data_IF_744530971375
#
_entry.id   IF_744530971375
#
_cell.length_a   1.000
_cell.length_b   1.000
_cell.length_c   1.000
_cell.angle_alpha   90.00
_cell.angle_beta   90.00
_cell.angle_gamma   90.00
#
_symmetry.space_group_name_H-M   'P 1'
#
loop_
_entity.id
_entity.type
_entity.pdbx_description
1 polymer ?
#
# COMPACT_ATOMS: atom_id res chain seq x y z
N UNK A 1 15.50 -17.77 -11.39
CA UNK A 1 14.54 -18.23 -11.91
C UNK A 1 13.49 -18.62 -11.62
N UNK A 2 13.15 -19.49 -10.75
CA UNK A 2 11.96 -20.42 -10.08
C UNK A 2 11.38 -19.03 -9.74
N UNK A 3 11.97 -18.48 -8.27
CA UNK A 3 11.61 -17.55 -7.17
C UNK A 3 11.43 -16.38 -7.95
N UNK A 4 11.95 -15.60 -8.96
CA UNK A 4 11.96 -14.88 -9.51
C UNK A 4 10.06 -14.71 -10.54
N UNK A 5 10.12 -16.07 -11.21
CA UNK A 5 9.04 -16.19 -11.72
C UNK A 5 7.62 -16.66 -10.51
N UNK A 6 8.02 -17.36 -9.51
CA UNK A 6 6.84 -17.08 -8.42
C UNK A 6 6.75 -15.80 -7.54
N UNK A 7 7.70 -14.82 -7.69
CA UNK A 7 6.96 -13.60 -7.37
C UNK A 7 6.29 -12.41 -8.22
N UNK A 8 7.29 -13.00 -9.31
CA UNK A 8 6.26 -11.80 -10.83
C UNK A 8 4.61 -13.11 -11.10
N UNK A 9 4.44 -14.02 -11.31
CA UNK A 9 3.22 -14.48 -11.89
C UNK A 9 2.24 -14.99 -10.87
N UNK A 10 3.26 -15.18 -9.52
CA UNK A 10 2.19 -15.96 -8.61
C UNK A 10 0.26 -15.34 -8.78
N UNK A 11 0.53 -14.15 -9.04
CA UNK A 11 -0.99 -13.33 -8.92
C UNK A 11 -1.74 -13.71 -10.25
N UNK A 12 -0.99 -13.95 -10.63
CA UNK A 12 -1.65 -13.80 -12.49
C UNK A 12 -2.25 -15.45 -12.56
N UNK A 13 -1.23 -15.97 -12.20
CA UNK A 13 -1.62 -17.43 -12.16
C UNK A 13 -2.92 -17.97 -11.24
N UNK A 14 -2.60 -17.68 -9.86
CA UNK A 14 -3.97 -17.46 -9.06
C UNK A 14 -5.75 -17.14 -9.54
N UNK A 15 -5.26 -16.15 -9.91
CA UNK A 15 -6.67 -15.19 -10.44
C UNK A 15 -6.95 -15.57 -11.89
N UNK A 16 -6.29 -16.78 -12.79
CA UNK A 16 -6.41 -17.40 -13.83
C UNK A 16 -7.41 -18.87 -13.19
N UNK A 17 -6.58 -19.15 -12.41
CA UNK A 17 -7.45 -20.55 -11.69
C UNK A 17 -8.96 -20.28 -10.95
N UNK A 18 -8.34 -18.82 -10.12
CA UNK A 18 -9.73 -18.68 -9.32
C UNK A 18 -11.08 -17.98 -10.37
N UNK A 19 -10.69 -17.80 -11.63
CA UNK A 19 -11.47 -17.54 -12.50
C UNK A 19 -12.62 -18.73 -13.03
N UNK A 20 -11.19 -20.08 -12.93
CA UNK A 20 -11.59 -21.04 -13.79
C UNK A 20 -12.71 -21.94 -13.00
N UNK A 21 -12.13 -21.94 -11.31
CA UNK A 21 -12.67 -23.09 -10.24
C UNK A 21 -13.79 -22.44 -9.37
N UNK A 22 -13.73 -21.11 -9.36
CA UNK A 22 -14.95 -20.43 -8.41
C UNK A 22 -14.32 -20.94 -7.08
N UNK A 23 -12.97 -21.10 -6.78
CA UNK A 23 -13.21 -20.79 -5.40
C UNK A 23 -11.44 -20.89 -5.19
N UNK A 24 -10.84 -19.96 -4.03
CA UNK A 24 -9.67 -19.05 -3.81
C UNK A 24 -9.37 -20.19 -2.99
N UNK A 25 -9.79 -20.88 -2.24
CA UNK A 25 -8.63 -21.89 -1.35
C UNK A 25 -8.45 -23.09 -2.50
N UNK A 26 -9.51 -24.01 -3.29
CA UNK A 26 -9.04 -24.91 -4.19
C UNK A 26 -7.98 -24.41 -5.15
N UNK A 27 -7.78 -23.41 -5.91
CA UNK A 27 -7.06 -22.39 -7.16
C UNK A 27 -5.70 -22.11 -6.14
N UNK A 28 -5.80 -21.93 -4.79
CA UNK A 28 -4.53 -21.78 -4.17
C UNK A 28 -3.73 -23.07 -3.82
N UNK A 29 -4.52 -24.37 -3.65
CA UNK A 29 -3.34 -25.43 -3.73
C UNK A 29 -3.27 -25.68 -4.69
N UNK A 30 -4.06 -25.99 -5.62
CA UNK A 30 -3.47 -26.19 -7.51
C UNK A 30 -2.39 -24.71 -7.54
N UNK A 31 -2.28 -24.25 -7.63
CA UNK A 31 -1.08 -23.24 -7.50
C UNK A 31 0.16 -23.47 -6.91
N UNK A 32 0.18 -24.10 -5.44
CA UNK A 32 0.95 -24.72 -4.88
C UNK A 32 1.61 -25.72 -5.63
N UNK A 33 1.08 -26.56 -5.51
CA UNK A 33 1.30 -27.93 -6.49
C UNK A 33 1.99 -27.84 -7.61
N UNK A 34 1.16 -26.82 -8.18
CA UNK A 34 2.25 -26.79 -9.78
C UNK A 34 3.34 -26.35 -9.83
N UNK A 35 3.43 -24.98 -8.28
CA UNK A 35 5.06 -24.62 -8.45
C UNK A 35 5.56 -25.56 -7.88
N UNK A 36 5.15 -25.82 -7.08
CA UNK A 36 5.99 -27.80 -5.75
C UNK A 36 6.92 -28.35 -7.16
N UNK A 37 5.93 -28.69 -8.15
CA UNK A 37 6.01 -29.39 -9.70
C UNK A 37 7.48 -28.40 -10.44
N UNK A 38 6.58 -27.31 -10.55
CA UNK A 38 8.00 -26.81 -11.45
C UNK A 38 9.12 -27.16 -10.56
N UNK A 39 9.46 -26.90 -9.38
CA UNK A 39 10.27 -26.91 -8.59
C UNK A 39 11.30 -28.29 -8.50
N UNK A 40 10.94 -29.27 -8.44
CA UNK A 40 11.30 -30.50 -9.01
C UNK A 40 11.71 -30.48 -10.76
N UNK A 41 10.91 -30.43 -11.50
CA UNK A 41 11.15 -30.98 -12.93
C UNK A 41 12.39 -29.62 -13.75
N UNK A 42 11.67 -28.37 -13.68
CA UNK A 42 12.68 -27.31 -14.26
C UNK A 42 14.22 -27.10 -13.57
N UNK A 43 14.59 -27.95 -13.47
CA UNK A 43 16.05 -28.01 -13.02
C UNK A 43 16.76 -28.86 -13.67
N UNK A 44 16.05 -30.17 -13.92
CA UNK A 44 16.37 -30.99 -14.59
C UNK A 44 15.86 -30.92 -16.04
N UNK A 45 14.71 -30.66 -16.42
CA UNK A 45 14.37 -30.78 -17.91
C UNK A 45 14.27 -29.38 -18.68
N UNK A 46 14.21 -28.07 -18.26
CA UNK A 46 14.53 -26.77 -18.50
C UNK A 46 13.17 -26.63 -18.37
N UNK A 47 13.33 -24.69 -18.13
CA UNK A 47 12.06 -24.21 -18.11
C UNK A 47 11.37 -24.25 -19.35
N UNK A 48 9.88 -24.50 -19.30
CA UNK A 48 9.08 -24.21 -20.79
C UNK A 48 9.26 -22.98 -21.62
N UNK A 49 8.92 -22.60 -22.91
CA UNK A 49 9.18 -21.43 -23.09
C UNK A 49 7.90 -20.28 -23.01
N UNK A 50 6.96 -21.21 -22.41
CA UNK A 50 5.74 -20.31 -21.54
C UNK A 50 5.68 -20.78 -20.44
N UNK A 51 6.33 -20.00 -18.97
CA UNK A 51 6.68 -21.08 -17.54
C UNK A 51 4.82 -20.51 -17.09
N UNK A 52 3.43 -19.44 -17.34
CA UNK A 52 2.96 -18.96 -16.94
C UNK A 52 1.82 -20.19 -17.48
N UNK A 53 1.54 -20.09 -18.66
CA UNK A 53 0.81 -21.35 -19.16
C UNK A 53 1.04 -22.86 -18.85
N UNK A 54 2.51 -23.48 -18.77
CA UNK A 54 2.73 -24.29 -17.95
C UNK A 54 2.06 -24.79 -16.57
N UNK A 55 2.25 -23.74 -15.70
CA UNK A 55 2.06 -23.45 -14.38
C UNK A 55 0.48 -23.94 -14.77
N UNK A 56 -0.48 -22.93 -15.21
CA UNK A 56 -1.96 -23.00 -15.39
C UNK A 56 -2.19 -24.00 -15.79
N UNK A 57 -2.11 -24.84 -16.83
CA UNK A 57 -1.92 -26.11 -17.29
C UNK A 57 -1.89 -27.13 -15.93
N UNK A 58 -0.82 -27.32 -16.00
CA UNK A 58 -0.04 -28.17 -14.22
C UNK A 58 -1.37 -28.19 -13.18
N UNK A 59 -1.41 -26.73 -12.63
CA UNK A 59 -2.55 -26.36 -11.36
C UNK A 59 -3.42 -27.13 -11.58
N UNK A 60 -4.66 -26.66 -13.16
CA UNK A 60 -5.81 -27.23 -13.44
C UNK A 60 -5.86 -28.51 -13.18
N UNK A 61 -4.86 -29.19 -14.20
CA UNK A 61 -4.77 -30.89 -14.24
C UNK A 61 -5.20 -31.43 -12.43
N UNK A 62 -4.19 -30.75 -11.48
CA UNK A 62 -3.94 -30.83 -10.05
C UNK A 62 -5.52 -30.70 -9.66
N UNK A 63 -5.95 -29.77 -9.76
CA UNK A 63 -7.47 -29.50 -9.22
C UNK A 63 -8.30 -30.29 -9.80
N UNK A 64 -8.56 -30.82 -11.05
CA UNK A 64 -9.77 -31.53 -11.57
C UNK A 64 -9.22 -33.15 -10.92
N UNK A 65 -8.19 -33.73 -11.01
CA UNK A 65 -8.15 -34.88 -10.34
C UNK A 65 -8.12 -35.46 -8.80
N UNK A 66 -7.99 -33.88 -8.25
CA UNK A 66 -8.53 -33.61 -6.63
C UNK A 66 -9.81 -33.57 -6.75
N UNK A 67 -10.86 -32.66 -7.60
CA UNK A 67 -12.43 -32.84 -7.45
C UNK A 67 -12.41 -34.30 -7.76
N UNK A 68 -12.13 -34.88 -9.09
CA UNK A 68 -12.46 -36.15 -9.16
C UNK A 68 -12.36 -37.44 -7.56
N UNK A 69 -10.83 -36.89 -7.00
CA UNK A 69 -11.10 -37.64 -5.98
C UNK A 69 -12.03 -37.61 -4.55
N UNK A 70 -12.60 -36.17 -4.62
CA UNK A 70 -13.28 -35.73 -3.58
C UNK A 70 -14.45 -36.05 -4.12
N UNK A 71 -14.78 -35.97 -5.33
CA UNK A 71 -16.32 -36.00 -6.02
C UNK A 71 -16.79 -37.55 -6.03
N UNK A 72 -17.55 -38.31 -4.76
CA UNK A 72 -18.33 -39.59 -5.21
C UNK A 72 -19.54 -39.31 -6.32
N UNK A 73 -19.72 -37.69 -6.66
CA UNK A 73 -20.75 -37.01 -7.17
C UNK A 73 -20.57 -36.80 -8.76
N UNK A 74 -20.95 -38.08 -9.38
CA UNK A 74 -20.78 -37.62 -10.98
C UNK A 74 -21.44 -36.01 -11.74
N UNK A 75 -22.10 -35.50 -10.87
CA UNK A 75 -22.92 -34.51 -11.92
C UNK A 75 -22.35 -33.40 -11.54
N UNK A 76 -21.00 -32.71 -10.63
CA UNK A 76 -20.30 -31.47 -10.54
C UNK A 76 -18.83 -31.42 -11.24
N UNK A 77 -19.26 -32.87 -12.09
CA UNK A 77 -17.80 -33.23 -12.56
C UNK A 77 -17.62 -32.96 -13.97
N UNK A 78 -19.26 -33.00 -14.59
CA UNK A 78 -19.57 -32.71 -15.69
C UNK A 78 -19.61 -31.23 -16.47
N UNK A 79 -20.24 -30.32 -15.32
CA UNK A 79 -20.23 -28.94 -15.60
C UNK A 79 -18.81 -28.08 -15.48
N UNK A 80 -18.05 -28.30 -14.38
CA UNK A 80 -16.81 -28.33 -14.70
C UNK A 80 -16.16 -28.57 -16.18
N UNK A 81 -16.58 -29.73 -16.78
CA UNK A 81 -15.65 -29.92 -17.59
C UNK A 81 -15.97 -29.21 -19.03
N UNK A 82 -17.30 -28.82 -18.77
CA UNK A 82 -17.94 -28.48 -19.95
C UNK A 82 -17.46 -26.80 -20.06
N UNK A 83 -17.53 -26.05 -18.40
CA UNK A 83 -16.90 -24.56 -18.34
C UNK A 83 -15.30 -24.54 -19.01
N UNK A 84 -14.62 -25.49 -18.47
CA UNK A 84 -12.93 -25.93 -18.56
C UNK A 84 -12.96 -26.21 -20.29
N UNK A 85 -13.91 -27.02 -21.13
CA UNK A 85 -13.05 -27.43 -22.24
C UNK A 85 -13.75 -25.11 -23.30
N UNK A 86 -14.29 -24.60 -22.42
CA UNK A 86 -14.26 -23.35 -23.40
C UNK A 86 -13.75 -22.96 -23.13
N UNK A 87 -13.07 -22.68 -22.01
CA UNK A 87 -11.59 -21.65 -21.51
C UNK A 87 -10.68 -22.17 -22.13
N UNK A 88 -10.85 -23.40 -22.38
CA UNK A 88 -9.13 -23.90 -22.88
C UNK A 88 -9.48 -23.36 -25.02
N UNK A 89 -10.37 -23.20 -25.46
CA UNK A 89 -10.11 -22.76 -26.70
C UNK A 89 -10.34 -21.36 -26.67
N UNK A 90 -10.58 -20.44 -25.88
CA UNK A 90 -10.43 -18.99 -25.47
C UNK A 90 -9.20 -18.77 -25.49
N UNK A 91 -8.05 -19.50 -24.19
CA UNK A 91 -7.11 -19.01 -24.07
C UNK A 91 -5.45 -19.43 -25.11
N UNK A 92 -6.34 -19.98 -26.12
CA UNK A 92 -5.24 -19.99 -27.31
C UNK A 92 -5.12 -18.92 -28.26
N UNK A 93 -6.15 -17.72 -28.16
CA UNK A 93 -6.19 -16.55 -29.56
C UNK A 93 -5.24 -15.19 -28.41
N UNK A 94 -4.11 -15.27 -28.66
CA UNK A 94 -3.15 -14.09 -27.98
C UNK A 94 -3.73 -12.37 -28.41
N UNK A 95 -4.85 -12.29 -29.13
CA UNK A 95 -5.29 -11.13 -29.52
C UNK A 95 -6.92 -10.36 -29.23
N UNK A 96 -7.36 -10.78 -28.46
CA UNK A 96 -8.57 -10.33 -27.71
C UNK A 96 -8.31 -9.86 -26.29
N UNK A 97 -8.76 -8.39 -26.08
CA UNK A 97 -8.72 -8.47 -24.75
C UNK A 97 -9.94 -8.68 -23.67
N UNK A 98 -8.84 -10.08 -22.91
CA UNK A 98 -9.82 -10.67 -22.04
C UNK A 98 -9.21 -9.78 -20.43
N UNK A 99 -10.67 -9.63 -19.93
CA UNK A 99 -10.35 -8.91 -18.85
C UNK A 99 -9.63 -9.51 -18.27
N UNK A 100 -8.87 -8.81 -17.50
CA UNK A 100 -7.66 -9.36 -16.95
C UNK A 100 -7.77 -10.15 -15.20
N UNK A 101 -7.61 -11.27 -15.02
CA UNK A 101 -8.74 -12.06 -14.10
C UNK A 101 -7.78 -11.17 -12.99
N UNK A 102 -6.79 -10.68 -12.52
CA UNK A 102 -6.14 -10.59 -11.81
C UNK A 102 -7.06 -8.67 -10.91
N UNK A 103 -7.59 -7.75 -12.34
CA UNK A 103 -8.85 -7.04 -11.71
C UNK A 103 -10.02 -7.45 -11.25
N UNK A 104 -10.25 -8.77 -11.45
CA UNK A 104 -11.71 -9.51 -10.61
C UNK A 104 -11.11 -9.91 -9.16
N UNK A 105 -10.32 -10.57 -9.25
CA UNK A 105 -9.40 -11.06 -7.89
C UNK A 105 -9.12 -9.66 -7.05
N UNK A 106 -8.38 -8.71 -7.33
CA UNK A 106 -8.53 -7.32 -5.97
C UNK A 106 -9.58 -6.86 -6.03
N UNK A 107 -10.91 -6.51 -6.99
CA UNK A 107 -11.78 -6.42 -6.64
C UNK A 107 -12.32 -7.24 -5.33
N UNK A 108 -12.50 -8.53 -5.83
CA UNK A 108 -12.73 -9.83 -4.61
C UNK A 108 -12.50 -9.67 -3.51
N UNK A 109 -11.00 -9.35 -3.57
CA UNK A 109 -10.31 -9.15 -1.82
C UNK A 109 -10.37 -8.13 -1.23
N UNK A 110 -10.86 -6.61 -2.29
CA UNK A 110 -11.11 -5.86 -1.18
C UNK A 110 -12.69 -5.21 -1.15
N UNK A 111 -13.46 -6.45 -0.98
CA UNK A 111 -14.93 -6.58 -1.17
C UNK A 111 -15.03 -5.90 0.48
N UNK A 112 -16.25 -4.79 0.37
CA UNK A 112 -16.49 -4.34 1.30
C UNK A 112 -17.51 -5.11 2.47
N UNK A 113 -17.54 -6.23 2.30
CA UNK A 113 -17.87 -7.20 3.26
C UNK A 113 -17.08 -7.94 3.91
N UNK A 114 -15.91 -7.46 3.32
CA UNK A 114 -14.35 -8.31 4.73
C UNK A 114 -14.09 -6.52 5.45
N UNK A 115 -13.70 -7.16 6.36
CA UNK A 115 -12.75 -6.12 7.17
C UNK A 115 -11.62 -6.11 6.66
N UNK A 116 -11.52 -4.47 6.90
CA UNK A 116 -10.00 -3.77 5.78
C UNK A 116 -8.57 -4.18 6.13
N UNK A 117 -8.27 -5.10 7.54
CA UNK A 117 -7.08 -6.01 8.02
C UNK A 117 -7.47 -7.47 7.02
N UNK A 118 -8.70 -7.77 7.15
CA UNK A 118 -8.92 -8.57 6.07
C UNK A 118 -8.49 -9.01 4.44
N UNK A 119 -8.95 -7.30 4.12
CA UNK A 119 -8.96 -7.32 2.58
C UNK A 119 -7.56 -7.03 2.39
N UNK A 120 -6.76 -6.32 2.99
CA UNK A 120 -5.05 -5.80 2.72
C UNK A 120 -4.53 -7.80 3.72
N UNK A 121 -4.76 -8.09 4.45
CA UNK A 121 -3.91 -9.41 4.42
C UNK A 121 -4.28 -10.44 3.50
N UNK A 122 -5.69 -10.62 2.73
CA UNK A 122 -5.95 -11.49 1.43
C UNK A 122 -5.48 -10.96 0.48
N UNK A 123 -5.47 -9.91 0.10
CA UNK A 123 -4.50 -9.07 -1.40
C UNK A 123 -3.12 -9.55 -0.87
N UNK A 124 -2.42 -9.34 -0.22
CA UNK A 124 -1.19 -9.81 0.24
C UNK A 124 -0.88 -11.45 -0.36
N UNK A 125 -1.69 -12.02 0.28
CA UNK A 125 -1.66 -13.54 -0.18
C UNK A 125 -2.14 -13.47 -1.46
N UNK A 126 -3.14 -13.63 -1.84
CA UNK A 126 -3.52 -13.57 -3.32
C UNK A 126 -3.13 -13.12 -4.53
N UNK A 127 -2.56 -11.99 -4.31
CA UNK A 127 -1.51 -11.21 -5.64
C UNK A 127 -0.29 -11.17 -5.03
N UNK A 128 0.22 -10.95 -4.07
CA UNK A 128 1.36 -10.83 -3.67
C UNK A 128 2.12 -12.05 -3.59
N UNK A 129 1.49 -12.68 -3.50
CA UNK A 129 2.24 -14.41 -2.83
C UNK A 129 2.48 -14.92 -1.83
N UNK A 130 2.66 -13.79 -0.78
CA UNK A 130 3.47 -13.72 0.52
C UNK A 130 2.75 -14.59 1.59
N UNK A 131 4.14 -15.42 2.11
CA UNK A 131 3.47 -16.54 3.30
C UNK A 131 2.72 -15.80 4.20
N UNK A 132 1.89 -17.00 4.72
CA UNK A 132 1.05 -16.38 5.86
C UNK A 132 1.56 -16.03 7.50
N UNK A 133 3.21 -16.35 7.10
CA UNK A 133 4.26 -16.04 8.60
C UNK A 133 4.82 -15.05 8.43
N UNK A 134 5.15 -14.37 6.69
CA UNK A 134 5.08 -12.85 6.38
C UNK A 134 4.64 -12.08 6.81
N UNK A 135 2.82 -12.34 6.46
CA UNK A 135 1.87 -11.24 6.59
C UNK A 135 1.50 -11.00 8.21
N UNK A 136 1.72 -12.56 8.98
CA UNK A 136 1.40 -12.15 10.17
C UNK A 136 2.45 -11.34 10.90
N UNK A 137 3.90 -11.43 10.60
CA UNK A 137 4.66 -10.76 10.95
C UNK A 137 4.38 -9.30 10.40
N UNK A 138 3.98 -8.75 9.91
CA UNK A 138 3.33 -7.71 9.04
C UNK A 138 2.27 -6.93 10.24
N UNK A 139 1.42 -7.75 10.33
CA UNK A 139 0.41 -7.02 10.88
C UNK A 139 0.49 -7.49 12.43
N UNK A 140 1.85 -7.90 13.00
CA UNK A 140 2.18 -8.06 14.70
C UNK A 140 0.97 -9.03 15.28
N UNK A 141 0.38 -9.66 14.05
CA UNK A 141 -0.31 -11.06 15.17
C UNK A 141 0.61 -12.53 15.05
N UNK A 142 0.08 -13.59 15.86
CA UNK A 142 0.70 -14.78 15.90
C UNK A 142 0.35 -15.41 14.58
N UNK A 143 0.97 -16.12 14.02
CA UNK A 143 0.32 -17.09 12.78
C UNK A 143 -0.75 -17.80 12.79
N UNK A 144 -1.14 -18.21 14.27
CA UNK A 144 -2.49 -19.16 14.22
C UNK A 144 -3.73 -17.77 14.29
N UNK A 145 -3.66 -16.54 14.40
CA UNK A 145 -4.56 -15.65 14.24
C UNK A 145 -4.30 -15.02 12.78
N UNK A 146 -3.68 -14.95 12.28
CA UNK A 146 -3.47 -14.48 10.72
C UNK A 146 -3.72 -16.06 9.96
N UNK A 147 -3.62 -16.66 10.04
CA UNK A 147 -3.93 -17.69 9.61
C UNK A 147 -5.68 -18.17 9.57
N UNK A 148 -6.26 -17.98 10.68
CA UNK A 148 -7.95 -18.03 11.04
C UNK A 148 -8.74 -16.71 10.09
N UNK A 149 -7.78 -15.40 10.13
CA UNK A 149 -8.36 -14.15 9.44
C UNK A 149 -8.43 -14.80 7.94
N UNK A 150 -7.30 -15.22 7.20
CA UNK A 150 -7.84 -15.70 6.28
C UNK A 150 -8.40 -16.52 5.75
N UNK A 151 -8.61 -17.94 6.17
CA UNK A 151 -9.80 -18.74 6.05
C UNK A 151 -11.12 -18.16 6.20
N UNK A 152 -11.49 -17.61 7.25
CA UNK A 152 -12.67 -17.06 7.53
C UNK A 152 -12.83 -15.83 6.55
N UNK A 153 -11.84 -14.96 5.74
CA UNK A 153 -12.16 -14.12 4.87
C UNK A 153 -12.68 -14.98 3.43
N UNK A 154 -11.71 -16.27 3.25
CA UNK A 154 -11.99 -16.74 1.80
C UNK A 154 -14.04 -17.46 2.39
N UNK A 155 -13.78 -18.12 3.40
CA UNK A 155 -15.15 -18.51 3.85
C UNK A 155 -16.09 -17.45 3.48
N UNK A 156 -15.96 -16.22 4.07
CA UNK A 156 -17.28 -14.90 3.84
C UNK A 156 -17.29 -15.02 2.23
N UNK A 157 -16.16 -14.98 1.40
CA UNK A 157 -16.38 -14.65 0.09
C UNK A 157 -17.33 -15.52 -0.34
N UNK A 158 -17.07 -16.95 -0.30
CA UNK A 158 -17.74 -18.53 -0.81
C UNK A 158 -18.93 -18.01 -0.43
N UNK A 159 -19.55 -18.48 0.60
CA UNK A 159 -20.72 -18.27 1.32
C UNK A 159 -21.11 -17.22 1.41
N UNK A 160 -21.18 -16.15 0.95
CA UNK A 160 -21.59 -14.36 0.76
C UNK A 160 -21.75 -14.91 -0.62
N UNK A 161 -21.09 -15.44 -1.51
CA UNK A 161 -21.34 -15.87 -2.84
C UNK A 161 -20.98 -14.56 -3.35
N UNK A 162 -19.83 -13.43 -3.37
CA UNK A 162 -19.11 -12.72 -3.77
C UNK A 162 -18.56 -12.80 -5.11
N UNK A 163 -18.82 -12.16 -6.16
CA UNK A 163 -18.55 -13.07 -7.08
C UNK A 163 -17.05 -12.41 -7.98
N UNK A 164 -16.20 -13.44 -8.47
CA UNK A 164 -14.85 -12.87 -9.03
C UNK A 164 -15.29 -12.52 -10.49
N UNK A 165 -15.82 -10.90 -10.37
CA UNK A 165 -15.82 -10.22 -11.46
C UNK A 165 -15.39 -8.15 -10.76
N UNK A 166 -15.34 -7.68 -12.14
CA UNK A 166 -15.09 -6.37 -12.30
C UNK A 166 -16.40 -5.97 -11.67
N UNK A 167 -16.92 -4.85 -10.78
CA UNK A 167 -18.14 -4.56 -10.53
C UNK A 167 -18.48 -3.80 -11.76
N UNK A 168 -20.12 -3.74 -11.63
CA UNK A 168 -20.47 -2.71 -13.08
C UNK A 168 -20.46 -0.80 -12.24
N UNK A 169 -20.12 -0.69 -13.68
CA UNK A 169 -19.98 0.70 -13.68
C UNK A 169 -20.29 1.88 -12.77
N UNK A 170 -21.02 1.03 -12.31
CA UNK A 170 -22.15 2.54 -11.28
C UNK A 170 -21.33 2.25 -9.85
N UNK A 171 -20.25 1.28 -9.89
CA UNK A 171 -20.08 0.76 -8.22
C UNK A 171 -19.11 0.77 -7.93
N UNK A 172 -17.87 0.86 -9.54
CA UNK A 172 -16.66 0.91 -9.91
C UNK A 172 -16.04 1.58 -8.64
N UNK A 173 -16.18 3.57 -9.06
CA UNK A 173 -15.97 4.16 -7.81
C UNK A 173 -15.12 4.14 -6.71
N UNK A 174 -16.80 3.56 -5.99
CA UNK A 174 -17.06 3.35 -4.87
C UNK A 174 -15.43 1.76 -4.20
N UNK A 175 -15.68 1.26 -5.49
CA UNK A 175 -14.96 -0.07 -5.32
C UNK A 175 -13.83 0.12 -5.39
N UNK A 176 -12.94 0.94 -6.41
CA UNK A 176 -11.85 1.22 -7.02
C UNK A 176 -11.18 1.79 -5.69
N UNK A 177 -11.72 3.04 -5.03
CA UNK A 177 -11.76 3.75 -3.60
C UNK A 177 -10.69 2.75 -2.54
N UNK A 178 -11.35 1.93 -2.69
CA UNK A 178 -11.21 0.58 -1.22
C UNK A 178 -10.42 -0.03 -1.76
N UNK A 179 -10.21 -0.42 -2.95
CA UNK A 179 -8.60 -0.83 -3.39
C UNK A 179 -7.27 -0.27 -3.73
N UNK A 180 -7.60 1.04 -3.79
CA UNK A 180 -6.39 2.14 -4.36
C UNK A 180 -6.01 2.20 -2.20
N UNK A 181 -6.85 2.41 -1.44
CA UNK A 181 -6.62 2.30 -0.08
C UNK A 181 -6.10 1.57 0.26
N UNK A 182 -6.71 0.00 0.35
CA UNK A 182 -6.12 -1.36 0.69
C UNK A 182 -4.42 -1.23 0.05
N UNK A 183 -3.95 -0.71 -1.03
CA UNK A 183 -2.63 -1.64 -1.86
C UNK A 183 -1.65 0.13 -1.15
N UNK A 184 -2.16 1.24 -0.96
CA UNK A 184 -1.48 2.32 -0.35
C UNK A 184 -1.57 2.28 1.25
N UNK A 185 -2.05 1.74 1.44
CA UNK A 185 -2.15 0.77 3.40
C UNK A 185 -0.92 -0.41 3.33
N UNK A 186 -1.07 -1.14 2.73
CA UNK A 186 0.28 -2.21 2.37
C UNK A 186 1.72 -1.60 2.04
N UNK A 187 1.81 0.04 1.17
CA UNK A 187 2.87 0.68 0.90
C UNK A 187 3.04 1.05 2.26
N UNK A 188 2.94 1.68 3.06
CA UNK A 188 2.82 2.71 4.16
C UNK A 188 3.72 1.87 5.46
N UNK A 189 2.46 0.28 5.32
CA UNK A 189 3.64 -0.61 6.33
C UNK A 189 4.79 -1.14 6.48
N UNK A 190 5.05 -0.78 4.35
CA UNK A 190 6.26 -1.43 4.20
C UNK A 190 7.48 -0.09 4.21
N UNK A 191 6.79 1.12 4.10
CA UNK A 191 7.38 2.28 3.94
C UNK A 191 8.16 2.36 5.45
N UNK A 192 6.88 2.75 6.55
CA UNK A 192 7.60 3.39 7.63
C UNK A 192 7.73 2.37 8.63
N UNK A 193 7.36 0.61 8.77
CA UNK A 193 8.22 -0.03 9.14
C UNK A 193 9.34 -0.92 9.26
N UNK A 194 9.89 -0.26 7.76
CA UNK A 194 11.16 -0.47 7.29
C UNK A 194 11.23 -1.87 6.33
N UNK A 195 9.89 -2.23 6.15
CA UNK A 195 9.75 -3.77 5.25
C UNK A 195 9.47 -3.48 4.11
N UNK A 196 10.78 -3.05 3.35
CA UNK A 196 10.85 -3.26 1.95
C UNK A 196 10.51 -4.24 0.98
N UNK A 197 10.17 -5.35 1.21
CA UNK A 197 9.05 -6.12 0.70
C UNK A 197 7.73 -5.85 0.74
N UNK A 198 6.95 -5.73 1.58
CA UNK A 198 5.79 -4.79 1.69
C UNK A 198 5.67 -3.86 0.18
N UNK A 199 6.38 -2.70 0.75
CA UNK A 199 6.27 -1.82 -0.43
C UNK A 199 6.59 -2.13 -1.64
N UNK A 200 7.89 -2.60 -2.06
CA UNK A 200 7.65 -3.71 -3.25
C UNK A 200 6.79 -4.24 -3.65
N UNK A 201 5.96 -5.02 -2.85
CA UNK A 201 4.82 -6.10 -3.60
C UNK A 201 3.73 -4.92 -4.03
N UNK A 202 3.43 -3.59 -3.09
CA UNK A 202 3.07 -2.61 -3.12
C UNK A 202 2.70 -1.36 -4.39
N UNK A 203 3.85 -1.25 -5.02
CA UNK A 203 4.45 -0.83 -6.08
C UNK A 203 4.10 -1.70 -7.08
N UNK A 204 4.65 -3.27 -6.71
CA UNK A 204 3.93 -4.27 -8.22
C UNK A 204 2.88 -4.16 -7.98
N UNK A 205 1.86 -4.21 -7.05
CA UNK A 205 0.21 -4.21 -7.31
C UNK A 205 -0.21 -2.96 -8.18
N UNK A 206 0.11 -1.73 -7.98
CA UNK A 206 -0.01 -0.60 -8.32
C UNK A 206 0.35 -0.48 -9.85
N UNK A 207 1.62 -0.67 -10.30
CA UNK A 207 1.71 -0.89 -12.03
C UNK A 207 0.79 -2.06 -12.71
N UNK A 208 0.23 -3.13 -11.82
CA UNK A 208 -0.96 -3.87 -12.62
C UNK A 208 -2.32 -3.36 -12.68
N UNK A 209 -2.57 -2.36 -11.44
CA UNK A 209 -3.52 -1.59 -11.75
C UNK A 209 -4.11 -0.72 -12.23
N UNK A 210 -2.50 0.48 -13.00
CA UNK A 210 -2.46 1.57 -14.06
C UNK A 210 -2.26 0.87 -15.11
N UNK A 211 -1.88 -0.46 -15.40
CA UNK A 211 -1.80 -1.45 -16.50
C UNK A 211 -3.40 -1.44 -16.91
N UNK A 212 -4.43 -1.90 -16.17
CA UNK A 212 -5.67 -2.18 -16.19
C UNK A 212 -6.57 -1.74 -16.52
N UNK A 213 -5.95 -0.22 -15.54
CA UNK A 213 -7.51 0.86 -15.54
C UNK A 213 -6.14 2.15 -16.08
N UNK A 214 -6.10 2.34 -17.55
CA UNK A 214 -5.04 3.22 -17.65
C UNK A 214 -5.84 4.56 -18.17
N UNK A 215 -6.82 4.51 -17.98
CA UNK A 215 -7.73 5.39 -18.71
C UNK A 215 -8.09 6.46 -17.08
N UNK A 216 -7.89 5.96 -16.00
CA UNK A 216 -8.23 6.21 -14.36
C UNK A 216 -6.95 6.86 -14.01
N UNK A 217 -7.52 8.15 -13.38
CA UNK A 217 -6.41 8.95 -13.03
C UNK A 217 -6.04 8.35 -11.45
N UNK A 218 -6.72 8.07 -10.93
CA UNK A 218 -6.68 7.60 -9.11
C UNK A 218 -5.25 6.44 -9.17
N UNK A 219 -5.22 5.67 -10.07
CA UNK A 219 -3.93 4.81 -10.15
C UNK A 219 -3.08 4.55 -10.70
N UNK A 220 -2.97 5.62 -11.34
CA UNK A 220 -1.78 6.68 -11.85
C UNK A 220 -0.70 7.07 -10.96
N UNK A 221 -1.83 8.11 -10.55
CA UNK A 221 -1.54 8.77 -8.98
C UNK A 221 -0.99 8.06 -8.02
N UNK A 222 -1.97 7.42 -7.88
CA UNK A 222 -1.42 6.06 -6.67
C UNK A 222 0.01 5.83 -6.42
N UNK A 223 0.22 4.73 -8.08
CA UNK A 223 1.42 4.30 -8.42
C UNK A 223 2.45 5.58 -8.54
N UNK A 224 2.20 6.84 -9.04
CA UNK A 224 3.28 7.70 -9.01
C UNK A 224 3.86 8.41 -7.74
N UNK A 225 2.49 8.40 -6.55
CA UNK A 225 2.86 8.65 -5.43
C UNK A 225 3.67 7.62 -4.61
N UNK A 226 3.62 6.18 -4.79
CA UNK A 226 4.74 5.38 -4.20
C UNK A 226 6.35 5.49 -4.63
N UNK A 227 5.86 5.82 -6.13
CA UNK A 227 7.43 6.07 -6.50
C UNK A 227 7.98 7.27 -6.08
N UNK A 228 7.22 7.94 -6.29
CA UNK A 228 8.20 8.89 -5.64
C UNK A 228 8.57 9.55 -4.50
N UNK A 229 7.75 8.79 -3.41
CA UNK A 229 8.20 8.47 -1.78
C UNK A 229 9.46 7.24 -1.71
N UNK A 230 9.49 6.25 -1.92
CA UNK A 230 10.03 5.21 -2.43
C UNK A 230 11.50 5.25 -2.82
N UNK A 231 11.63 6.41 -3.94
CA UNK A 231 12.92 7.01 -4.47
C UNK A 231 13.94 7.44 -3.68
N UNK A 232 13.18 7.66 -2.30
CA UNK A 232 14.12 8.62 -1.06
C UNK A 232 14.69 6.91 0.02
N UNK A 233 14.00 5.97 0.09
CA UNK A 233 14.66 5.38 0.44
C UNK A 233 15.64 4.69 1.31
N UNK A 234 16.66 4.76 0.34
CA UNK A 234 18.22 4.19 0.41
C UNK A 234 18.49 5.32 1.43
N UNK A 235 18.04 6.83 1.44
CA UNK A 235 19.06 8.22 1.97
C UNK A 235 17.84 8.45 3.46
N UNK A 236 17.17 7.75 3.94
CA UNK A 236 15.83 7.60 4.74
C UNK A 236 16.80 7.42 6.07
N UNK A 237 17.59 6.00 6.41
CA UNK A 237 18.22 6.03 7.04
C UNK A 237 19.47 5.77 7.08
N UNK A 238 20.23 6.55 8.33
CA UNK A 238 21.83 6.64 8.84
C UNK A 238 21.85 5.61 9.93
N UNK A 239 22.85 4.79 10.42
CA UNK A 239 23.13 4.23 11.52
C UNK A 239 21.63 3.87 12.60
N UNK A 240 21.02 3.85 11.73
CA UNK A 240 19.71 2.64 12.00
C UNK A 240 18.86 4.16 13.00
N UNK A 241 19.11 5.66 12.63
CA UNK A 241 18.67 6.86 13.18
C UNK A 241 17.38 7.22 11.48
N UNK A 242 16.59 7.84 12.02
CA UNK A 242 15.98 8.35 10.85
C UNK A 242 16.70 9.33 10.31
N UNK A 243 16.69 10.11 8.74
CA UNK A 243 17.25 11.20 8.39
C UNK A 243 16.60 12.03 7.50
N UNK A 244 16.28 13.23 8.01
CA UNK A 244 15.58 13.85 8.03
C UNK A 244 15.26 14.19 6.04
N UNK A 245 14.35 14.80 5.50
CA UNK A 245 14.58 15.72 4.15
C UNK A 245 15.60 16.16 3.74
N UNK A 246 15.87 17.15 4.41
CA UNK A 246 16.87 18.32 3.74
C UNK A 246 18.29 17.48 4.30
N UNK A 247 18.06 16.75 5.39
CA UNK A 247 19.45 16.09 5.38
C UNK A 247 19.97 15.24 4.65
N UNK A 248 18.69 14.36 3.80
CA UNK A 248 19.02 13.32 3.33
C UNK A 248 20.00 13.06 1.91
N UNK A 249 21.21 12.44 1.43
CA UNK A 249 21.93 12.77 0.27
C UNK A 249 20.88 12.50 -0.93
N UNK A 250 20.86 13.10 -1.64
CA UNK A 250 19.91 13.05 -2.80
C UNK A 250 21.11 12.21 -3.91
N UNK A 251 22.14 12.09 -3.49
CA UNK A 251 23.22 11.42 -4.34
C UNK A 251 22.39 9.61 -4.57
N UNK A 252 21.90 8.99 -3.54
CA UNK A 252 20.90 7.67 -2.86
C UNK A 252 19.50 7.95 -3.51
N UNK A 253 19.16 8.89 -4.23
CA UNK A 253 17.65 8.81 -4.49
C UNK A 253 18.04 8.23 -5.80
N UNK A 254 16.81 7.69 -5.86
CA UNK A 254 16.45 6.82 -7.26
C UNK A 254 15.96 7.78 -8.50
N UNK A 255 16.50 7.91 -9.24
CA UNK A 255 16.15 9.33 -10.67
C UNK A 255 15.70 8.54 -11.27
N UNK A 256 15.65 7.15 -11.33
CA UNK A 256 14.60 6.47 -12.69
C UNK A 256 12.87 6.52 -12.12
N UNK A 257 12.67 6.32 -10.58
CA UNK A 257 11.56 6.19 -9.62
C UNK A 257 11.15 7.33 -10.49
N UNK A 258 11.94 8.40 -10.06
CA UNK A 258 11.34 10.18 -9.49
C UNK A 258 10.93 10.70 -10.93
N UNK A 259 11.70 9.81 -12.21
CA UNK A 259 11.37 10.15 -13.76
C UNK A 259 10.06 9.45 -13.91
N UNK A 260 9.44 8.16 -13.58
CA UNK A 260 8.60 7.76 -13.92
C UNK A 260 7.37 8.08 -12.86
N UNK A 261 7.44 8.21 -11.72
CA UNK A 261 6.67 8.81 -10.66
C UNK A 261 5.83 10.18 -11.50
N UNK A 262 6.78 10.84 -11.94
CA UNK A 262 6.65 12.10 -12.51
C UNK A 262 5.84 11.61 -14.21
N UNK A 263 6.21 11.04 -14.89
CA UNK A 263 5.53 10.72 -16.00
C UNK A 263 4.06 10.39 -15.91
N UNK A 264 3.85 9.43 -14.68
CA UNK A 264 2.32 8.93 -14.15
C UNK A 264 1.48 10.17 -13.57
N UNK A 265 2.19 11.10 -12.92
CA UNK A 265 1.74 12.00 -12.42
C UNK A 265 1.12 13.17 -13.06
N UNK A 266 1.45 13.32 -14.15
CA UNK A 266 1.15 14.06 -15.82
C UNK A 266 0.28 13.40 -16.58
N UNK A 267 0.62 11.91 -16.92
CA UNK A 267 -0.77 11.39 -17.30
C UNK A 267 -2.43 11.55 -16.37
N UNK A 268 -1.79 11.29 -15.05
CA UNK A 268 -3.41 11.46 -13.97
C UNK A 268 -3.76 12.81 -14.10
N UNK A 269 -2.90 13.92 -14.34
CA UNK A 269 -3.47 15.22 -14.78
C UNK A 269 -3.77 15.91 -15.97
N UNK A 270 -3.18 14.54 -17.00
CA UNK A 270 -3.75 15.20 -18.25
C UNK A 270 -5.45 14.41 -18.29
N UNK A 271 -5.90 13.50 -17.62
CA UNK A 271 -6.77 13.01 -17.67
C UNK A 271 -8.11 13.40 -16.70
N UNK A 272 -7.61 14.98 -16.35
CA UNK A 272 -8.37 15.73 -15.85
C UNK A 272 -8.87 15.25 -14.21
N UNK A 273 -7.51 14.35 -13.82
CA UNK A 273 -7.76 14.12 -12.11
C UNK A 273 -7.86 14.91 -11.25
N UNK A 274 -8.43 14.90 -10.37
CA UNK A 274 -8.56 15.85 -9.09
C UNK A 274 -8.85 15.27 -7.68
N UNK A 275 -8.78 13.57 -7.56
CA UNK A 275 -9.09 13.26 -6.83
C UNK A 275 -7.91 12.80 -5.53
N UNK A 276 -7.76 12.35 -4.39
CA UNK A 276 -7.05 12.60 -3.30
C UNK A 276 -5.58 11.74 -3.80
N UNK A 277 -5.32 11.18 -4.09
CA UNK A 277 -4.00 10.93 -4.44
C UNK A 277 -3.96 11.07 -5.46
N UNK A 278 -4.30 11.90 -6.52
CA UNK A 278 -3.35 12.76 -7.27
C UNK A 278 -2.40 14.24 -6.83
N UNK A 279 -3.34 14.57 -5.79
CA UNK A 279 -2.87 15.44 -4.63
C UNK A 279 -2.03 15.44 -4.44
N UNK A 280 -2.06 14.21 -3.53
CA UNK A 280 -0.69 13.47 -2.73
C UNK A 280 0.41 13.20 -3.57
N UNK A 281 0.39 12.91 -4.60
CA UNK A 281 1.66 12.68 -5.74
C UNK A 281 2.28 13.81 -6.04
N UNK A 282 1.48 15.01 -6.00
CA UNK A 282 1.78 16.76 -6.41
C UNK A 282 2.25 17.04 -5.63
N UNK A 283 1.87 16.97 -4.03
CA UNK A 283 2.65 17.50 -2.86
C UNK A 283 3.96 16.51 -2.87
N UNK A 284 4.34 15.11 -3.13
CA UNK A 284 5.31 14.24 -3.17
C UNK A 284 6.55 15.06 -3.91
N UNK A 285 5.64 14.81 -4.91
CA UNK A 285 6.77 15.47 -5.96
C UNK A 285 7.46 16.67 -5.74
N UNK A 286 6.72 17.82 -5.69
CA UNK A 286 7.02 19.24 -4.73
C UNK A 286 8.29 19.31 -3.77
N UNK A 287 7.93 18.10 -2.99
CA UNK A 287 8.75 17.38 -1.87
C UNK A 287 10.08 17.34 -2.72
N UNK A 288 10.19 16.85 -3.96
CA UNK A 288 11.47 16.16 -4.12
C UNK A 288 12.43 17.89 -4.72
N UNK A 289 11.63 18.46 -5.01
CA UNK A 289 11.99 20.30 -5.86
C UNK A 289 13.08 20.81 -4.62
N UNK A 290 13.60 22.04 -5.24
CA UNK A 290 14.88 22.52 -4.32
C UNK A 290 15.22 23.59 -5.28
N UNK A 291 14.55 25.18 -4.70
CA UNK A 291 14.09 25.42 -3.21
C UNK A 291 12.83 24.26 -3.42
N UNK A 292 11.97 24.33 -2.01
CA UNK A 292 10.42 24.12 -2.21
C UNK A 292 9.80 24.87 -2.29
N UNK A 293 8.19 24.45 -3.02
CA UNK A 293 7.71 25.82 -3.23
C UNK A 293 6.24 25.64 -2.07
N UNK A 294 6.64 26.33 -0.63
CA UNK A 294 5.83 25.56 0.48
C UNK A 294 4.44 26.44 0.07
N UNK A 295 4.01 27.56 -0.78
CA UNK A 295 2.67 28.20 -0.98
C UNK A 295 2.00 27.16 -1.40
N UNK A 296 2.68 26.71 -2.68
CA UNK A 296 2.07 25.48 -3.25
C UNK A 296 2.00 23.95 -2.56
N UNK A 297 2.45 23.92 -1.87
CA UNK A 297 2.41 23.04 -0.87
C UNK A 297 1.08 23.38 -0.11
N UNK A 298 1.01 23.90 0.43
CA UNK A 298 0.51 24.21 1.37
C UNK A 298 -1.49 24.43 0.90
N UNK A 299 -1.45 25.06 -0.41
CA UNK A 299 -2.64 25.35 -1.65
C UNK A 299 -2.97 23.91 -1.91
N UNK A 300 -1.88 23.00 -2.27
CA UNK A 300 -2.25 21.53 -2.78
C UNK A 300 -3.42 20.56 -0.84
N UNK A 301 -2.37 20.70 0.56
CA UNK A 301 -2.72 20.71 1.40
C UNK A 301 -4.16 21.00 1.55
N UNK A 302 -4.89 22.44 1.81
CA UNK A 302 -6.05 22.79 1.91
C UNK A 302 -6.88 22.22 0.93
N UNK A 303 -6.52 22.09 -0.87
CA UNK A 303 -7.23 20.70 -1.42
C UNK A 303 -7.99 19.71 -0.94
N UNK A 304 -6.35 19.48 -0.50
CA UNK A 304 -6.33 17.62 0.26
C UNK A 304 -7.30 17.64 1.40
N UNK A 305 -7.63 18.36 1.98
CA UNK A 305 -8.28 18.71 3.32
C UNK A 305 -9.54 18.35 3.04
N UNK A 306 -10.05 19.44 2.22
CA UNK A 306 -11.33 19.73 1.61
C UNK A 306 -12.13 18.31 0.97
N UNK A 307 -11.08 17.42 0.09
CA UNK A 307 -11.58 16.22 -0.30
C UNK A 307 -11.63 15.42 0.60
N UNK A 308 -11.14 15.17 2.01
CA UNK A 308 -10.76 14.08 2.52
C UNK A 308 -11.18 14.18 3.99
N UNK A 309 -11.39 15.62 4.12
CA UNK A 309 -12.25 15.95 5.65
C UNK A 309 -11.16 15.26 6.91
N UNK A 310 -10.30 15.45 6.81
CA UNK A 310 -9.37 14.37 7.50
C UNK A 310 -8.77 15.38 8.57
N UNK A 311 -8.12 14.59 9.95
CA UNK A 311 -7.59 15.81 10.04
C UNK A 311 -6.55 15.62 10.48
N UNK A 312 -5.85 14.73 10.14
CA UNK A 312 -4.31 13.99 9.73
C UNK A 312 -3.64 15.46 8.85
N UNK A 313 -4.33 15.53 7.52
CA UNK A 313 -4.33 16.63 6.43
C UNK A 313 -4.03 17.58 7.03
N UNK A 314 -5.34 18.12 7.47
CA UNK A 314 -4.83 19.47 8.26
C UNK A 314 -3.80 19.70 9.43
N UNK A 315 -3.41 18.56 9.68
CA UNK A 315 -2.41 18.72 10.61
C UNK A 315 -0.92 18.89 9.72
N UNK A 316 -0.91 18.33 8.72
CA UNK A 316 0.15 18.32 7.28
C UNK A 316 0.08 20.10 6.60
N UNK A 317 -1.57 20.52 6.53
CA UNK A 317 -1.54 21.82 6.44
C UNK A 317 -1.00 22.91 7.41
N UNK A 318 -1.32 22.78 8.70
CA UNK A 318 -0.31 23.34 9.59
C UNK A 318 0.90 23.37 9.84
N UNK A 319 1.63 22.28 9.35
CA UNK A 319 3.29 21.95 8.87
C UNK A 319 3.66 23.00 7.80
N UNK A 320 2.84 22.65 6.51
CA UNK A 320 2.84 24.13 5.55
C UNK A 320 2.88 25.75 5.42
N UNK A 321 1.54 26.13 6.59
CA UNK A 321 1.57 27.36 7.14
C UNK A 321 2.58 27.84 7.86
N UNK A 322 3.23 26.95 8.64
CA UNK A 322 4.44 27.21 9.55
C UNK A 322 5.73 27.94 8.78
N UNK A 323 5.63 27.36 7.39
CA UNK A 323 6.97 27.69 6.52
C UNK A 323 6.47 29.00 5.40
N UNK A 324 5.06 29.34 5.29
CA UNK A 324 4.69 30.43 4.62
C UNK A 324 4.15 31.77 5.81
N UNK A 325 3.41 31.19 6.26
CA UNK A 325 2.78 32.46 7.49
C UNK A 325 3.59 32.88 9.02
N UNK A 326 4.13 31.05 9.26
CA UNK A 326 5.03 31.32 10.42
C UNK A 326 4.60 30.42 11.64
N UNK A 327 5.00 30.57 12.15
CA UNK A 327 4.57 28.95 13.64
C UNK A 327 3.54 29.57 14.36
N UNK A 328 3.16 31.03 14.64
CA UNK A 328 1.97 31.64 15.50
C UNK A 328 0.42 30.99 14.79
N UNK A 329 0.26 31.37 13.29
CA UNK A 329 -0.69 30.98 12.44
C UNK A 329 -1.00 29.46 12.44
N UNK A 330 0.19 28.73 11.93
CA UNK A 330 -0.06 27.18 12.30
C UNK A 330 -0.41 26.46 13.64
N UNK A 331 0.31 27.33 14.57
CA UNK A 331 -0.11 26.65 16.17
C UNK A 331 -1.90 26.99 16.56
N UNK A 332 -2.54 28.63 15.92
CA UNK A 332 -3.61 28.24 15.90
C UNK A 332 -4.76 27.05 14.61
N UNK A 333 -4.20 26.89 13.87
CA UNK A 333 -4.71 26.09 13.14
C UNK A 333 -4.51 24.57 13.86
N UNK A 334 -3.72 24.13 14.58
CA UNK A 334 -3.33 23.06 15.20
C UNK A 334 -4.34 22.92 16.17
N UNK A 335 -4.54 24.28 17.04
CA UNK A 335 -5.11 23.71 18.36
C UNK A 335 -6.59 23.57 18.12
N UNK A 336 -7.23 24.15 16.92
CA UNK A 336 -8.86 23.52 16.72
C UNK A 336 -8.72 21.89 16.00
N UNK A 337 -7.66 21.63 16.35
CA UNK A 337 -7.73 19.55 15.63
C UNK A 337 -8.09 18.74 17.31
N UNK A 338 -8.87 17.96 16.92
CA UNK A 338 -9.30 17.08 18.06
C UNK A 338 -8.04 15.63 17.68
N UNK A 339 -6.68 15.61 17.79
CA UNK A 339 -5.51 14.54 17.96
C UNK A 339 -4.78 14.41 19.16
N UNK A 340 -5.79 14.52 20.35
CA UNK A 340 -5.03 14.26 21.78
C UNK A 340 -4.34 12.97 21.85
N UNK A 341 -4.33 12.33 21.41
CA UNK A 341 -3.73 10.38 21.14
C UNK A 341 -3.24 10.49 19.96
N UNK A 342 -2.82 11.36 19.22
CA UNK A 342 -1.99 10.94 18.00
C UNK A 342 -0.50 11.62 18.33
N UNK A 343 0.62 10.99 18.28
CA UNK A 343 1.51 11.16 18.64
C UNK A 343 2.62 12.49 17.89
N UNK A 344 1.59 12.09 16.74
CA UNK A 344 2.72 13.59 15.90
C UNK A 344 1.79 14.74 15.96
N UNK A 345 0.66 14.89 15.92
CA UNK A 345 0.37 16.34 17.16
C UNK A 345 0.65 16.87 17.69
N UNK A 346 1.38 15.71 18.53
CA UNK A 346 2.68 16.50 19.53
C UNK A 346 3.21 17.16 19.71
N UNK A 347 4.24 16.28 18.62
CA UNK A 347 5.64 16.30 18.70
C UNK A 347 5.46 17.62 17.27
N UNK A 348 4.68 17.86 16.35
CA UNK A 348 4.68 19.36 15.86
C UNK A 348 4.31 20.19 16.44
N UNK A 349 3.07 20.05 17.64
CA UNK A 349 3.04 21.55 18.75
C UNK A 349 4.24 21.69 19.16
N UNK A 350 4.76 20.61 19.92
CA UNK A 350 6.10 20.73 20.82
C UNK A 350 7.08 22.04 19.75
N UNK A 351 7.31 21.18 18.57
CA UNK A 351 8.07 22.12 17.48
C UNK A 351 7.22 23.74 16.95
N UNK A 352 6.39 23.66 17.32
CA UNK A 352 6.09 25.42 16.65
C UNK A 352 5.99 25.73 17.50
N UNK A 353 5.87 25.39 19.30
CA UNK A 353 5.86 26.14 20.13
C UNK A 353 7.33 26.44 20.67
N UNK A 354 8.61 25.03 20.31
CA UNK A 354 9.88 25.71 20.38
C UNK A 354 10.47 26.82 19.57
N UNK A 355 9.55 26.80 18.04
CA UNK A 355 10.60 28.09 17.16
C UNK A 355 9.83 29.47 17.92
N UNK A 356 8.60 29.84 18.43
CA UNK A 356 8.31 30.44 19.30
C UNK A 356 9.34 30.79 20.59
N UNK A 357 9.74 29.58 21.23
CA UNK A 357 10.79 30.33 21.87
C UNK A 357 9.97 29.67 23.78
N UNK A 358 8.76 28.97 22.95
CA UNK A 358 7.67 28.68 24.66
C UNK A 358 8.32 27.12 24.93
N UNK A 359 9.90 26.96 25.32
CA UNK A 359 10.24 26.45 25.39
C UNK A 359 9.90 25.27 26.62
N UNK A 360 9.00 26.33 27.64
CA UNK A 360 8.50 25.10 28.71
C UNK A 360 7.22 24.30 28.03
N UNK A 361 6.48 25.35 27.26
CA UNK A 361 5.21 24.41 26.95
C UNK A 361 5.58 23.15 25.53
N UNK A 362 6.40 23.40 25.39
CA UNK A 362 7.58 22.60 24.15
C UNK A 362 7.84 21.48 24.47
N UNK A 363 8.69 21.08 25.59
CA UNK A 363 8.95 20.42 26.64
C UNK A 363 8.00 18.94 27.22
N UNK A 364 7.10 19.92 27.34
CA UNK A 364 5.42 19.29 28.26
C UNK A 364 4.95 18.07 26.95
N UNK A 365 4.78 18.55 25.11
CA UNK A 365 4.28 18.21 24.02
C UNK A 365 5.14 17.41 23.78
N UNK A 366 6.79 17.36 23.77
CA UNK A 366 7.54 16.30 23.39
C UNK A 366 7.07 15.01 24.32
N UNK A 367 7.56 15.73 25.60
CA UNK A 367 7.12 14.46 26.40
C UNK A 367 5.63 13.85 25.94
N UNK A 368 4.61 14.31 26.00
CA UNK A 368 3.79 13.58 25.21
C UNK A 368 3.41 12.86 23.78
N UNK A 369 4.36 13.27 23.20
CA UNK A 369 4.20 12.58 22.19
C UNK A 369 5.44 11.24 22.10
N UNK A 370 6.57 11.43 23.30
CA UNK A 370 7.32 10.07 23.62
C UNK A 370 6.80 8.81 24.35
N UNK A 371 4.95 8.93 25.40
CA UNK A 371 4.37 8.56 25.94
C UNK A 371 3.48 7.55 24.51
N UNK A 372 2.78 8.29 23.55
CA UNK A 372 2.40 7.71 22.35
C UNK A 372 3.50 7.25 21.47
N UNK A 373 4.73 7.31 21.41
CA UNK A 373 5.73 6.78 20.53
C UNK A 373 6.13 5.08 21.05
N UNK A 374 6.26 4.27 19.67
CA UNK A 374 5.73 3.02 19.86
C UNK A 374 7.25 2.42 18.84
N UNK A 375 7.79 3.11 18.18
CA UNK A 375 9.33 3.04 17.82
C UNK A 375 10.60 3.29 18.05
N UNK A 376 11.67 2.78 18.01
CA UNK A 376 12.97 3.03 18.84
C UNK A 376 13.85 3.85 18.12
N UNK A 377 13.13 4.01 16.98
CA UNK A 377 13.66 5.28 15.50
C UNK A 377 13.37 6.75 16.17
N UNK A 378 11.82 6.72 16.20
CA UNK A 378 11.24 7.97 16.83
C UNK A 378 11.50 8.45 18.56
N UNK A 379 11.25 7.39 19.08
CA UNK A 379 11.69 7.42 20.74
C UNK A 379 13.03 8.20 20.65
N UNK A 380 14.30 7.85 19.93
CA UNK A 380 15.73 8.52 19.85
C UNK A 380 15.71 9.58 19.41
N UNK A 381 14.95 10.32 18.14
CA UNK A 381 14.57 11.45 17.51
C UNK A 381 14.04 12.71 18.52
N UNK A 382 12.86 11.94 19.47
CA UNK A 382 11.96 12.99 20.10
C UNK A 382 12.40 12.82 21.36
N UNK A 383 13.88 12.08 21.74
CA UNK A 383 14.51 12.41 23.11
C UNK A 383 15.67 12.95 23.08
N UNK A 384 16.44 13.29 21.71
CA UNK A 384 17.04 14.24 21.20
C UNK A 384 16.39 15.67 20.94
N UNK A 385 15.81 15.70 20.62
CA UNK A 385 14.86 16.95 20.59
C UNK A 385 14.42 17.75 22.14
N UNK A 386 14.34 17.00 23.34
CA UNK A 386 13.60 16.98 24.09
C UNK A 386 15.21 17.55 25.20
N UNK A 387 16.21 16.83 24.68
CA UNK A 387 17.70 16.91 25.26
C UNK A 387 18.22 18.49 24.99
N UNK A 388 18.18 18.99 23.83
CA UNK A 388 18.39 20.09 23.01
C UNK A 388 17.62 21.06 23.85
N UNK A 389 16.55 21.14 24.54
CA UNK A 389 15.52 21.98 25.09
C UNK A 389 16.40 22.16 26.48
N UNK A 390 17.15 21.37 26.87
CA UNK A 390 18.14 21.85 28.41
C UNK A 390 18.39 23.45 27.81
N UNK A 391 18.46 23.86 28.89
CA UNK A 391 19.08 25.43 29.56
C UNK A 391 20.84 24.99 28.83
N UNK A 392 21.52 25.67 27.99
CA UNK A 392 22.75 25.82 27.88
C UNK A 392 22.99 24.89 26.40
N UNK A 393 22.00 24.12 25.98
CA UNK A 393 22.50 23.54 24.72
C UNK A 393 22.13 24.51 23.08
N UNK A 394 23.25 24.19 22.09
CA UNK A 394 23.48 25.09 21.01
C UNK A 394 22.27 24.78 20.26
N UNK A 395 21.50 25.73 19.72
CA UNK A 395 20.04 25.61 18.83
C UNK A 395 20.37 25.04 17.22
N UNK A 396 20.16 23.92 16.80
CA UNK A 396 20.08 23.81 15.57
C UNK A 396 18.48 23.79 14.97
N UNK A 397 18.30 24.89 14.16
CA UNK A 397 17.63 24.89 13.79
C UNK A 397 16.01 24.62 12.53
N UNK A 398 16.16 23.95 11.78
CA UNK A 398 15.71 23.35 10.62
C UNK A 398 15.19 22.48 10.66
N UNK A 399 15.05 21.45 11.12
CA UNK A 399 15.24 19.72 10.40
C UNK A 399 13.51 19.14 10.61
N UNK A 400 12.97 19.46 11.68
CA UNK A 400 11.81 18.76 12.21
C UNK A 400 10.52 18.74 11.27
N UNK A 401 10.54 19.34 10.37
CA UNK A 401 9.34 19.36 9.59
C UNK A 401 9.53 18.26 8.44
N UNK A 402 10.70 18.26 7.95
CA UNK A 402 10.81 17.04 6.91
C UNK A 402 10.70 15.85 7.77
N UNK A 403 10.84 15.85 8.69
CA UNK A 403 10.61 14.13 9.12
C UNK A 403 9.11 13.95 9.19
N UNK A 404 8.47 15.24 10.37
CA UNK A 404 6.72 14.74 10.01
C UNK A 404 5.96 14.82 8.89
N UNK A 405 6.27 15.07 7.74
CA UNK A 405 5.76 14.98 6.57
C UNK A 405 6.40 13.68 5.56
N UNK A 406 7.21 12.80 5.98
CA UNK A 406 8.09 11.92 5.71
C UNK A 406 6.54 10.88 6.23
N UNK A 407 6.68 11.08 7.68
CA UNK A 407 5.83 10.10 8.55
C UNK A 407 4.61 10.04 8.45
N UNK A 408 4.11 11.00 8.38
CA UNK A 408 2.53 11.64 8.56
C UNK A 408 1.57 10.87 7.14
N UNK A 409 2.30 10.42 6.11
CA UNK A 409 1.72 10.29 4.64
C UNK A 409 0.94 8.55 4.79
N UNK A 410 1.49 8.02 5.82
CA UNK A 410 0.55 6.69 6.14
C UNK A 410 -0.34 6.56 6.99
N UNK A 411 -0.97 8.03 7.44
CA UNK A 411 -2.24 8.19 8.78
C UNK A 411 -3.31 8.36 7.97
N UNK A 412 -3.04 8.76 6.91
CA UNK A 412 -4.29 9.43 6.07
C UNK A 412 -5.84 8.87 6.16
N UNK A 413 -5.72 7.37 7.08
CA UNK A 413 -6.65 6.37 6.57
C UNK A 413 -6.96 5.41 8.11
N UNK A 414 -6.38 6.04 9.10
CA UNK A 414 -6.61 5.66 10.38
C UNK A 414 -7.52 6.55 10.59
N UNK A 415 -8.91 6.68 11.13
CA UNK A 415 -9.95 7.28 11.53
C UNK A 415 -9.68 6.59 13.05
N UNK A 416 -9.43 7.41 14.01
CA UNK A 416 -9.10 7.22 15.51
C UNK A 416 -10.40 7.08 16.09
N UNK A 417 -11.67 7.08 15.83
CA UNK A 417 -13.00 7.10 15.78
C UNK A 417 -13.51 5.76 15.06
N UNK A 418 -13.21 4.90 14.74
CA UNK A 418 -13.67 3.80 14.07
C UNK A 418 -13.34 2.20 14.52
N UNK A 419 -13.19 3.05 16.00
CA UNK A 419 -13.61 1.34 17.17
C UNK A 419 -14.81 1.15 18.11
N UNK A 420 -15.99 1.28 17.27
CA UNK A 420 -16.80 0.09 17.89
C UNK A 420 -17.39 -0.83 16.99
#
# INVERSE_FOLDING_TARGET
MLEDVFREEWGRVLAALVSLLGDIELAEEAAQDAFATAAERWPRDGAPDNPIAWLIATARNRAIDRIRRESNLAGKTEQLRFAMANAAEETMDETTSVPDERLELIFTCCHPALALDAQVALTLRTLGGLATEEIARGFLVPFETMSKRLTRAKHKIRDAGIPFAVPPDHLLPERLEAVLAVVYLIFNEGWSGGRVDLATEAIRLGRALSELMPDESEPLALLALMLLNDSRRAARFRDGGLVLLDDQDRSLWNGQQIAEGRVLLQRALALQGGGPYVVQAAIADLHLEEPRDWHEIAALYDVLARLTGSPVVELNLAIAIAETDGPEAALAVLEELALDDYRYFHSTRADLLRRLGRNADARLAYARALELTQTDPERRFLEGRLSELRPGSPAHWDDFWTFMLSELKGSIERDPGSSE
#
